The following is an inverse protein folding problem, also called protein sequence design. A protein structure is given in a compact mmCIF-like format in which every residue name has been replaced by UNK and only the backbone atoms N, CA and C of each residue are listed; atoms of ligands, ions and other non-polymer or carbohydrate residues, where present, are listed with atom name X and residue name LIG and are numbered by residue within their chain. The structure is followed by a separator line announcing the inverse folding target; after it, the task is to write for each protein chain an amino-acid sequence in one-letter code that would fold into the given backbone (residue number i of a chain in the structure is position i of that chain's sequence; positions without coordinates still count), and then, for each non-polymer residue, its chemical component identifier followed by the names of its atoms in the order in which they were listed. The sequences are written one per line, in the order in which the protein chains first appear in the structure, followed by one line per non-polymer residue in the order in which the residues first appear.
data_IF_440315901049
#
_entry.id   IF_440315901049
#
_cell.length_a   1.000
_cell.length_b   1.000
_cell.length_c   1.000
_cell.angle_alpha   90.00
_cell.angle_beta   90.00
_cell.angle_gamma   90.00
#
_symmetry.space_group_name_H-M   'P 1'
#
loop_
_entity.id
_entity.type
_entity.pdbx_description
1 polymer ?
#
# COMPACT_ATOMS: atom_id res chain seq x y z
N UNK A 1 -33.26 -49.98 31.73
CA UNK A 1 -33.23 -49.44 33.04
C UNK A 1 -32.37 -48.46 33.39
N UNK A 2 -33.48 -47.69 34.43
CA UNK A 2 -32.52 -46.80 35.44
C UNK A 2 -31.10 -46.45 35.18
N UNK A 3 -31.27 -45.43 36.21
CA UNK A 3 -31.51 -43.83 36.29
C UNK A 3 -30.77 -42.95 37.25
N UNK A 4 -30.52 -41.66 37.30
CA UNK A 4 -29.84 -40.76 38.06
C UNK A 4 -28.32 -41.04 38.90
N UNK A 5 -27.27 -40.09 38.98
CA UNK A 5 -27.74 -38.53 39.41
C UNK A 5 -26.18 -37.87 38.96
N UNK A 6 -26.09 -37.12 38.22
CA UNK A 6 -25.86 -35.47 38.56
C UNK A 6 -24.55 -34.92 39.44
N UNK A 7 -23.86 -33.32 38.86
CA UNK A 7 -22.62 -32.64 40.04
C UNK A 7 -21.85 -32.64 38.79
N UNK A 8 -21.14 -31.66 38.62
CA UNK A 8 -21.53 -30.34 38.82
C UNK A 8 -20.81 -29.55 37.78
N UNK A 9 -21.40 -27.99 37.38
CA UNK A 9 -20.90 -26.84 36.83
C UNK A 9 -19.70 -26.38 37.98
N UNK A 10 -18.83 -25.71 36.98
CA UNK A 10 -17.76 -24.57 37.92
C UNK A 10 -17.53 -23.65 36.28
N UNK A 11 -17.79 -22.18 37.02
CA UNK A 11 -17.44 -21.21 36.51
C UNK A 11 -16.81 -19.96 37.08
N UNK A 12 -15.42 -19.94 36.32
CA UNK A 12 -14.65 -18.54 36.78
C UNK A 12 -15.27 -17.30 36.40
N UNK A 13 -15.60 -16.48 37.30
CA UNK A 13 -15.37 -14.85 37.10
C UNK A 13 -14.54 -14.33 37.15
N UNK A 14 -14.36 -13.18 36.30
CA UNK A 14 -13.72 -11.55 35.70
C UNK A 14 -12.94 -11.19 36.95
N UNK A 15 -11.66 -11.01 37.04
CA UNK A 15 -11.32 -10.21 38.16
C UNK A 15 -11.95 -8.37 37.50
N UNK A 16 -11.47 -7.90 39.65
CA UNK A 16 -11.90 -6.17 39.13
C UNK A 16 -11.38 -5.34 38.71
N UNK A 17 -11.30 -3.86 38.50
CA UNK A 17 -10.49 -3.04 38.22
C UNK A 17 -10.04 -1.92 39.22
N UNK A 18 -9.06 -1.28 39.60
CA UNK A 18 -8.65 -0.23 40.04
C UNK A 18 -9.53 0.88 40.32
N UNK A 19 -9.89 1.85 41.37
CA UNK A 19 -10.03 2.88 41.39
C UNK A 19 -9.65 4.64 40.94
N UNK A 20 -9.87 5.05 40.79
CA UNK A 20 -9.78 6.79 40.41
C UNK A 20 -9.85 7.77 41.62
N UNK A 21 -8.80 8.58 41.43
CA UNK A 21 -8.79 9.25 41.98
C UNK A 21 -9.19 10.68 42.04
N UNK A 22 -9.89 11.04 43.02
CA UNK A 22 -10.36 12.30 42.90
C UNK A 22 -9.18 13.61 43.92
N UNK A 23 -9.25 14.78 43.63
CA UNK A 23 -8.26 15.62 44.47
C UNK A 23 -9.79 16.93 44.68
N UNK A 24 -9.10 17.64 45.93
CA UNK A 24 -10.25 18.71 46.67
C UNK A 24 -9.28 19.79 46.94
N UNK A 25 -9.99 20.90 46.71
CA UNK A 25 -9.07 21.78 47.58
C UNK A 25 -9.47 22.20 48.77
N UNK A 26 -8.32 23.10 49.69
CA UNK A 26 -8.79 24.15 50.51
C UNK A 26 -7.55 24.48 50.95
N UNK A 27 -7.12 25.93 50.68
CA UNK A 27 -6.68 26.76 52.15
C UNK A 27 -5.40 26.67 52.87
N UNK A 28 -4.94 27.32 52.78
CA UNK A 28 -3.46 28.31 53.57
C UNK A 28 -2.81 27.53 54.45
N UNK A 29 -1.77 28.85 55.20
CA UNK A 29 -0.94 30.08 54.91
C UNK A 29 0.76 30.05 55.17
N UNK A 30 1.09 30.87 55.15
CA UNK A 30 1.35 32.23 55.52
C UNK A 30 2.63 33.11 55.25
N UNK A 31 2.97 34.09 55.67
CA UNK A 31 4.38 34.97 55.84
C UNK A 31 5.41 34.19 55.44
N UNK A 32 6.49 35.06 55.08
CA UNK A 32 6.99 36.92 54.87
C UNK A 32 8.30 37.15 53.86
N UNK A 33 8.45 37.85 53.22
CA UNK A 33 9.91 38.66 53.20
C UNK A 33 10.03 38.97 52.09
N UNK A 34 10.90 40.70 52.19
CA UNK A 34 11.02 41.29 51.41
C UNK A 34 11.09 41.39 49.81
N UNK A 35 10.92 42.48 49.41
CA UNK A 35 11.09 42.84 48.08
C UNK A 35 12.69 42.48 47.17
N UNK A 36 12.68 42.13 45.74
CA UNK A 36 13.20 42.61 44.98
C UNK A 36 12.62 42.88 43.33
N UNK A 37 13.12 43.89 42.60
CA UNK A 37 12.60 43.79 40.89
C UNK A 37 13.42 43.77 40.01
N UNK A 38 12.91 42.90 39.03
CA UNK A 38 13.46 42.72 37.43
C UNK A 38 12.68 41.95 36.29
N UNK A 39 12.26 42.01 35.75
CA UNK A 39 11.89 41.92 34.23
C UNK A 39 11.73 40.36 33.90
N UNK A 40 10.60 39.61 33.91
CA UNK A 40 10.92 38.57 32.37
C UNK A 40 9.03 38.70 31.69
N UNK A 41 9.18 38.40 30.72
CA UNK A 41 7.84 38.63 29.59
C UNK A 41 7.71 37.05 29.56
N UNK A 42 6.32 36.91 30.37
CA UNK A 42 5.34 35.70 29.95
C UNK A 42 4.57 35.40 29.22
N UNK A 43 4.60 35.53 27.84
CA UNK A 43 3.32 35.20 26.52
C UNK A 43 3.07 34.09 26.65
N UNK A 44 2.20 34.12 26.95
CA UNK A 44 1.69 31.96 26.90
C UNK A 44 1.05 32.18 25.54
N UNK A 45 1.24 31.12 25.03
CA UNK A 45 1.22 30.75 23.89
C UNK A 45 -0.36 30.19 23.23
N UNK A 46 -1.12 31.70 22.79
CA UNK A 46 -2.52 31.20 22.12
C UNK A 46 -2.59 30.33 20.79
N UNK A 47 -1.55 30.04 20.31
CA UNK A 47 -1.95 29.46 18.65
C UNK A 47 -2.48 28.62 18.66
N UNK A 48 -2.98 28.02 19.66
CA UNK A 48 -4.35 26.94 19.09
C UNK A 48 -5.42 27.24 18.88
N UNK A 49 -5.73 28.31 19.25
CA UNK A 49 -7.21 28.93 18.90
C UNK A 49 -7.30 30.46 17.76
N UNK A 50 -6.43 30.66 17.38
CA UNK A 50 -6.24 31.65 16.46
C UNK A 50 -5.86 30.98 15.05
N UNK A 51 -5.42 29.73 14.57
CA UNK A 51 -5.07 29.52 13.78
C UNK A 51 -6.17 29.15 13.00
N UNK A 52 -7.69 28.39 14.06
CA UNK A 52 -9.01 28.38 13.86
C UNK A 52 -9.86 29.06 12.77
N UNK A 53 -9.55 30.41 12.37
CA UNK A 53 -10.43 31.67 12.38
C UNK A 53 -10.27 32.13 11.18
N UNK A 54 -8.78 31.81 10.71
CA UNK A 54 -7.99 32.30 9.44
C UNK A 54 -7.97 31.13 8.31
N UNK A 55 -8.19 29.82 8.27
CA UNK A 55 -8.29 28.81 7.46
C UNK A 55 -10.09 28.52 6.73
N UNK A 56 -10.27 29.34 6.39
CA UNK A 56 -11.21 29.23 5.10
C UNK A 56 -10.76 28.28 4.31
N UNK A 57 -11.32 27.14 4.54
CA UNK A 57 -11.18 25.77 3.42
C UNK A 57 -11.74 26.69 1.86
N UNK A 58 -10.82 27.20 1.09
CA UNK A 58 -11.42 27.67 -0.12
C UNK A 58 -11.28 26.21 -1.13
N UNK A 59 -13.13 26.01 -1.21
CA UNK A 59 -13.20 24.99 -1.85
C UNK A 59 -12.59 24.83 -3.38
N UNK A 60 -11.72 23.89 -2.97
CA UNK A 60 -10.45 23.03 -3.96
C UNK A 60 -11.04 22.85 -4.96
N UNK A 61 -11.09 23.62 -6.00
CA UNK A 61 -11.45 23.25 -7.63
C UNK A 61 -11.59 21.88 -8.43
N UNK A 62 -12.62 21.41 -8.55
CA UNK A 62 -12.10 20.12 -9.32
C UNK A 62 -11.61 20.21 -10.51
N UNK A 63 -10.28 18.81 -10.46
CA UNK A 63 -9.48 18.91 -11.32
C UNK A 63 -10.42 18.44 -13.30
N UNK A 64 -10.78 19.22 -14.19
CA UNK A 64 -10.67 18.98 -15.70
C UNK A 64 -10.09 17.95 -15.64
N UNK A 65 -10.97 16.63 -16.19
CA UNK A 65 -10.18 15.48 -16.53
C UNK A 65 -10.48 14.69 -18.23
N UNK A 66 -11.74 15.94 -18.72
CA UNK A 66 -12.05 15.40 -20.18
C UNK A 66 -10.91 15.45 -20.71
N UNK A 67 -10.03 16.15 -21.02
CA UNK A 67 -8.38 15.85 -22.11
C UNK A 67 -7.73 14.69 -21.54
N UNK A 68 -8.08 14.50 -19.96
CA UNK A 68 -6.83 13.05 -20.20
C UNK A 68 -7.27 11.67 -20.22
N UNK A 69 -9.59 11.91 -20.32
CA UNK A 69 -10.19 10.67 -20.70
C UNK A 69 -10.22 10.65 -21.61
N UNK A 70 -9.92 11.26 -22.84
CA UNK A 70 -10.37 11.55 -24.37
C UNK A 70 -9.14 10.91 -24.46
N UNK A 71 -7.77 11.47 -24.43
CA UNK A 71 -6.51 11.09 -24.78
C UNK A 71 -6.14 9.16 -24.46
N UNK A 72 -6.62 9.14 -23.32
CA UNK A 72 -6.75 7.82 -22.73
C UNK A 72 -7.20 6.79 -23.45
N UNK A 73 -8.89 7.54 -23.76
CA UNK A 73 -10.11 6.56 -24.99
C UNK A 73 -9.00 6.29 -26.01
N UNK A 74 -8.41 7.41 -27.01
CA UNK A 74 -7.56 6.83 -27.78
C UNK A 74 -6.68 5.53 -28.00
N UNK A 75 -5.61 5.84 -26.98
CA UNK A 75 -5.03 4.24 -26.93
C UNK A 75 -5.71 3.06 -26.43
N UNK A 76 -6.65 3.02 -25.59
CA UNK A 76 -7.93 2.08 -25.53
C UNK A 76 -8.20 1.79 -26.86
N UNK A 77 -9.14 2.68 -27.62
CA UNK A 77 -9.27 2.11 -29.32
C UNK A 77 -7.94 2.07 -29.49
N UNK A 78 -7.17 2.26 -29.94
CA UNK A 78 -5.71 1.43 -30.29
C UNK A 78 -5.60 0.09 -30.18
N UNK A 79 -5.46 -0.35 -28.94
CA UNK A 79 -5.22 -1.61 -28.21
C UNK A 79 -6.88 -2.46 -28.29
N UNK A 80 -7.76 -1.60 -28.71
CA UNK A 80 -9.03 -2.48 -29.00
C UNK A 80 -9.58 -3.05 -27.68
N UNK A 81 -9.58 -2.14 -26.21
CA UNK A 81 -10.02 -2.18 -25.25
C UNK A 81 -11.92 -1.45 -24.91
N UNK A 82 -12.28 -2.11 -23.99
CA UNK A 82 -13.37 -1.76 -23.68
C UNK A 82 -13.27 -1.41 -22.14
N UNK A 83 -12.43 -1.54 -21.82
CA UNK A 83 -12.66 -1.17 -20.27
C UNK A 83 -10.91 -0.76 -19.87
N UNK A 84 -10.76 -0.16 -19.46
CA UNK A 84 -9.18 0.44 -18.96
C UNK A 84 -9.14 0.84 -17.21
N UNK A 85 -8.72 -0.31 -15.98
CA UNK A 85 -8.94 -0.04 -15.16
C UNK A 85 -7.35 0.78 -14.55
N UNK A 86 -7.31 1.65 -13.40
CA UNK A 86 -6.21 2.17 -12.88
C UNK A 86 -6.17 2.24 -11.41
N UNK A 87 -5.54 1.03 -10.97
CA UNK A 87 -5.67 1.07 -9.53
C UNK A 87 -4.83 2.30 -8.81
N UNK A 88 -4.91 2.16 -7.60
CA UNK A 88 -4.37 2.75 -6.34
C UNK A 88 -3.06 2.52 -6.06
N UNK A 89 -3.24 1.41 -6.19
CA UNK A 89 -1.72 -0.07 -6.13
C UNK A 89 -0.83 0.71 -6.91
N UNK A 90 0.75 0.52 -6.09
CA UNK A 90 1.91 0.13 -7.35
C UNK A 90 2.45 -1.10 -7.53
N UNK A 91 3.57 -1.22 -8.60
CA UNK A 91 4.45 -2.37 -8.34
C UNK A 91 5.17 -3.16 -7.26
N UNK A 92 4.63 -2.91 -6.59
CA UNK A 92 5.23 -3.63 -5.08
C UNK A 92 3.80 -3.54 -3.83
N UNK A 93 2.56 -3.12 -4.53
CA UNK A 93 0.88 -2.91 -3.74
C UNK A 93 1.34 -2.75 -2.19
N UNK A 94 1.66 -1.09 -2.43
CA UNK A 94 1.89 -0.05 -1.64
C UNK A 94 0.35 0.16 -1.23
N UNK A 95 -0.04 0.28 0.13
CA UNK A 95 -1.51 1.26 0.62
C UNK A 95 -0.84 3.11 0.02
N UNK A 96 0.23 3.78 0.28
CA UNK A 96 0.43 4.89 0.05
C UNK A 96 1.43 4.69 -1.12
N UNK A 97 1.44 5.54 -2.44
CA UNK A 97 2.35 5.67 -3.53
C UNK A 97 2.95 6.47 -3.37
N UNK A 98 4.09 6.45 -4.10
CA UNK A 98 4.82 7.54 -4.72
C UNK A 98 4.41 8.46 -5.54
N UNK A 99 4.63 9.88 -5.61
CA UNK A 99 4.15 10.90 -6.31
C UNK A 99 3.99 10.46 -7.95
N UNK A 100 4.79 9.65 -8.83
CA UNK A 100 4.90 9.06 -9.60
C UNK A 100 4.26 7.89 -10.15
N UNK A 101 3.61 7.20 -9.24
CA UNK A 101 2.63 6.24 -9.35
C UNK A 101 1.28 6.63 -8.51
N UNK A 102 1.13 7.73 -8.45
CA UNK A 102 -0.51 8.46 -8.29
C UNK A 102 -1.47 8.85 -9.44
N UNK A 103 -1.07 7.43 -10.32
CA UNK A 103 -1.91 7.37 -11.80
C UNK A 103 -3.11 7.12 -11.58
N UNK A 104 -4.35 6.96 -10.47
CA UNK A 104 -5.40 7.04 -10.25
C UNK A 104 -5.78 8.58 -9.69
N UNK A 105 -4.94 9.25 -8.87
CA UNK A 105 -5.29 10.62 -8.26
C UNK A 105 -4.92 11.38 -9.74
N UNK A 106 -4.32 11.35 -10.79
CA UNK A 106 -3.85 12.16 -11.88
C UNK A 106 -4.99 11.93 -12.67
N UNK A 107 -5.42 10.73 -12.93
CA UNK A 107 -6.92 10.43 -13.96
C UNK A 107 -8.30 10.64 -14.00
N UNK A 108 -8.33 10.85 -12.62
CA UNK A 108 -9.81 10.92 -11.97
C UNK A 108 -9.89 12.64 -10.50
N UNK A 109 -8.42 12.83 -10.41
CA UNK A 109 -8.53 14.29 -9.66
C UNK A 109 -8.91 13.65 -8.14
N UNK A 110 -9.39 12.47 -7.92
CA UNK A 110 -9.52 12.31 -6.49
C UNK A 110 -8.39 11.47 -5.54
N UNK A 111 -8.05 12.21 -4.49
CA UNK A 111 -6.97 11.94 -3.78
C UNK A 111 -6.61 11.24 -2.47
N UNK A 112 -7.84 10.25 -2.28
CA UNK A 112 -8.09 9.25 -1.01
C UNK A 112 -7.15 8.07 -1.16
N UNK A 113 -6.52 7.47 -0.43
CA UNK A 113 -5.79 6.64 -0.58
C UNK A 113 -6.18 5.35 -1.33
N UNK A 114 -7.23 4.95 -1.22
CA UNK A 114 -8.26 3.81 -1.73
C UNK A 114 -9.02 3.87 -2.62
N UNK A 115 -9.15 3.10 -3.77
CA UNK A 115 -10.64 3.00 -4.92
C UNK A 115 -9.46 2.67 -6.01
N UNK A 116 -10.42 2.59 -7.77
CA UNK A 116 -10.22 2.02 -8.33
C UNK A 116 -10.67 2.87 -9.66
N UNK A 117 -9.96 3.40 -10.18
CA UNK A 117 -10.72 4.34 -11.13
C UNK A 117 -11.21 3.12 -12.73
N UNK A 118 -12.15 3.10 -13.24
CA UNK A 118 -12.69 2.13 -14.24
C UNK A 118 -13.32 2.78 -15.55
N UNK A 119 -12.22 3.17 -16.74
CA UNK A 119 -12.68 4.41 -17.83
C UNK A 119 -12.76 3.27 -18.80
N UNK A 120 -14.75 3.56 -19.27
CA UNK A 120 -15.05 2.43 -20.62
C UNK A 120 -14.49 3.64 -22.22
N UNK A 121 -14.99 3.32 -22.87
CA UNK A 121 -15.09 4.07 -24.41
C UNK A 121 -16.23 5.18 -24.27
N UNK A 122 -16.97 5.33 -23.15
CA UNK A 122 -18.19 6.45 -23.09
C UNK A 122 -18.04 6.97 -21.85
N UNK A 123 -17.34 6.13 -21.01
CA UNK A 123 -18.01 6.51 -19.23
C UNK A 123 -17.10 6.83 -18.80
N UNK A 124 -16.61 6.65 -17.25
CA UNK A 124 -15.47 6.74 -16.14
C UNK A 124 -16.18 6.44 -14.56
N UNK A 125 -15.19 5.98 -14.18
CA UNK A 125 -16.35 5.49 -12.71
C UNK A 125 -14.94 5.36 -11.88
N UNK A 126 -15.16 5.65 -10.70
CA UNK A 126 -14.62 5.83 -9.62
C UNK A 126 -15.09 4.36 -8.60
N UNK A 127 -14.45 3.74 -8.39
CA UNK A 127 -15.18 2.51 -7.49
C UNK A 127 -13.97 2.90 -6.38
N UNK A 128 -14.99 2.91 -4.45
CA UNK A 128 -14.31 3.57 -3.77
C UNK A 128 -15.46 2.65 -2.17
N UNK A 129 -14.44 2.99 -1.27
CA UNK A 129 -14.92 2.34 0.32
C UNK A 129 -15.72 3.71 1.00
N UNK A 130 -15.71 3.01 1.79
CA UNK A 130 -16.70 4.07 2.60
C UNK A 130 -16.61 4.90 3.43
N UNK A 131 -14.85 4.83 3.71
CA UNK A 131 -14.26 6.33 4.31
C UNK A 131 -14.36 7.61 2.92
N UNK A 132 -14.26 7.46 1.67
CA UNK A 132 -13.88 8.39 0.75
C UNK A 132 -15.49 8.90 -0.12
N UNK A 133 -16.58 7.91 0.38
CA UNK A 133 -17.56 9.07 -0.73
C UNK A 133 -17.72 10.01 -0.35
N UNK A 134 -17.85 10.70 0.52
CA UNK A 134 -17.81 12.28 0.66
C UNK A 134 -16.83 13.45 0.08
N UNK A 135 -15.45 12.65 0.21
CA UNK A 135 -14.11 13.54 -0.70
C UNK A 135 -14.75 12.91 -2.09
N UNK A 136 -14.88 12.37 -2.61
CA UNK A 136 -14.87 11.49 -4.19
C UNK A 136 -15.73 12.27 -4.76
N UNK A 137 -17.34 12.72 -4.07
CA UNK A 137 -18.22 13.21 -4.37
C UNK A 137 -17.93 15.00 -4.61
N UNK A 138 -16.95 15.20 -3.64
CA UNK A 138 -16.19 16.52 -3.64
C UNK A 138 -15.59 17.03 -4.74
N UNK A 139 -14.48 15.69 -4.94
CA UNK A 139 -13.12 16.14 -6.10
C UNK A 139 -13.28 15.86 -7.35
N UNK A 140 -14.37 14.97 -7.82
CA UNK A 140 -14.39 14.40 -8.80
C UNK A 140 -15.28 14.89 -9.90
N UNK A 141 -15.09 15.17 -11.23
CA UNK A 141 -15.63 16.15 -11.68
C UNK A 141 -16.55 15.66 -12.93
N UNK A 142 -17.42 16.27 -13.46
CA UNK A 142 -19.01 15.48 -14.24
C UNK A 142 -18.82 14.70 -15.35
N UNK A 143 -17.25 14.00 -15.44
CA UNK A 143 -17.47 13.06 -16.54
C UNK A 143 -17.40 11.70 -15.71
N UNK A 144 -17.05 11.19 -14.09
CA UNK A 144 -16.72 10.54 -13.63
C UNK A 144 -18.11 10.09 -13.13
N UNK A 145 -18.38 8.83 -12.36
CA UNK A 145 -19.80 8.36 -11.67
C UNK A 145 -18.51 7.84 -10.45
N UNK A 146 -19.41 8.15 -8.92
CA UNK A 146 -19.20 7.49 -8.05
C UNK A 146 -19.65 5.98 -8.07
N UNK A 147 -19.06 4.80 -7.73
CA UNK A 147 -19.22 3.85 -7.60
C UNK A 147 -19.35 3.46 -5.66
N UNK A 148 -20.63 3.59 -4.67
CA UNK A 148 -20.25 3.05 -3.35
C UNK A 148 -19.70 1.63 -2.98
N UNK A 149 -18.58 1.58 -3.23
CA UNK A 149 -18.52 -0.14 -2.88
C UNK A 149 -18.86 -0.49 -1.15
N UNK A 150 -19.17 -2.04 -1.07
CA UNK A 150 -19.44 -2.44 -0.29
C UNK A 150 -21.06 -1.70 0.88
N UNK A 151 -21.73 -0.69 0.06
CA UNK A 151 -22.89 -0.10 0.35
C UNK A 151 -24.17 -1.21 0.54
N UNK A 152 -25.07 -1.04 0.90
CA UNK A 152 -25.98 -2.17 1.04
C UNK A 152 -26.86 -2.64 -0.15
N UNK A 153 -27.11 -1.79 -1.24
CA UNK A 153 -27.62 -1.89 -2.39
C UNK A 153 -26.59 -1.93 -3.08
N UNK A 154 -25.48 -1.59 -3.12
CA UNK A 154 -23.79 -1.55 -3.97
C UNK A 154 -23.50 -3.06 -4.06
N UNK A 155 -22.16 -2.99 -5.49
CA UNK A 155 -21.22 -4.03 -5.41
C UNK A 155 -20.62 -4.03 -4.33
N UNK A 156 -19.84 -5.75 -3.78
CA UNK A 156 -19.04 -5.57 -3.02
C UNK A 156 -17.93 -4.93 -2.87
N UNK A 157 -17.14 -5.34 -4.23
CA UNK A 157 -15.75 -4.12 -4.85
C UNK A 157 -15.87 -3.90 -5.92
N UNK A 158 -14.55 -3.39 -6.72
CA UNK A 158 -14.90 -2.60 -8.53
C UNK A 158 -14.84 -4.50 -9.37
N UNK A 159 -14.19 -5.63 -9.21
CA UNK A 159 -14.69 -6.82 -9.65
C UNK A 159 -16.24 -7.22 -9.69
N UNK A 160 -16.87 -7.20 -8.47
CA UNK A 160 -18.09 -7.28 -8.30
C UNK A 160 -19.24 -6.27 -9.27
N UNK A 161 -18.47 -4.90 -9.18
CA UNK A 161 -19.46 -4.14 -10.32
C UNK A 161 -19.13 -4.34 -11.88
N UNK A 162 -17.68 -4.07 -12.24
CA UNK A 162 -16.97 -4.96 -13.73
C UNK A 162 -18.00 -5.85 -14.31
N UNK A 163 -17.80 -6.64 -12.96
CA UNK A 163 -18.12 -8.67 -13.61
C UNK A 163 -20.20 -8.53 -14.23
N UNK A 164 -21.03 -7.55 -14.12
CA UNK A 164 -22.97 -7.25 -13.97
C UNK A 164 -22.13 -6.41 -15.53
N UNK A 165 -21.42 -5.72 -16.04
CA UNK A 165 -21.45 -4.91 -17.22
C UNK A 165 -19.99 -5.20 -18.20
N UNK A 166 -19.27 -6.30 -18.13
CA UNK A 166 -17.87 -6.22 -18.72
C UNK A 166 -18.37 -7.66 -19.40
N UNK A 167 -19.48 -8.06 -20.49
CA UNK A 167 -19.92 -9.00 -21.31
C UNK A 167 -18.66 -8.64 -22.35
N UNK A 168 -18.06 -9.72 -23.39
CA UNK A 168 -17.56 -9.81 -24.39
C UNK A 168 -16.87 -8.83 -24.62
N UNK A 169 -15.65 -8.47 -23.65
CA UNK A 169 -15.39 -7.38 -23.30
C UNK A 169 -13.58 -7.77 -23.09
N UNK A 170 -12.73 -6.65 -23.85
CA UNK A 170 -11.47 -6.65 -23.66
C UNK A 170 -10.84 -5.17 -22.30
N UNK A 171 -10.79 -5.98 -21.04
CA UNK A 171 -10.46 -5.13 -20.20
C UNK A 171 -8.94 -5.11 -19.57
N UNK A 172 -8.69 -3.57 -20.09
CA UNK A 172 -7.00 -3.73 -19.97
C UNK A 172 -6.71 -3.33 -18.52
N UNK A 173 -5.36 -4.00 -17.46
CA UNK A 173 -4.67 -3.33 -16.98
C UNK A 173 -3.28 -3.48 -16.28
N UNK A 174 -2.34 -2.82 -15.69
CA UNK A 174 -1.35 -2.78 -15.99
C UNK A 174 -1.10 -4.06 -15.23
N UNK A 175 -0.18 -5.13 -15.69
CA UNK A 175 -0.22 -6.47 -15.16
C UNK A 175 0.95 -6.32 -13.37
N UNK A 176 1.63 -4.46 -13.69
CA UNK A 176 2.20 -4.88 -12.49
C UNK A 176 1.50 -4.63 -10.89
N UNK A 177 0.18 -3.85 -11.39
CA UNK A 177 -0.74 -2.98 -10.69
C UNK A 177 -1.69 -4.39 -10.00
N UNK A 178 -1.19 -5.49 -10.27
CA UNK A 178 -2.57 -6.74 -10.09
C UNK A 178 -1.76 -8.04 -9.46
N UNK A 179 -1.93 -8.13 -8.10
CA UNK A 179 -1.73 -9.66 -7.91
C UNK A 179 -1.81 -10.95 -8.12
N UNK A 180 -1.00 -12.04 -8.73
CA UNK A 180 -1.51 -12.86 -9.74
C UNK A 180 -2.92 -13.88 -9.70
N UNK A 181 -2.96 -13.78 -7.98
CA UNK A 181 -3.76 -14.73 -7.44
C UNK A 181 -5.45 -14.02 -7.73
N UNK A 182 -5.63 -13.01 -7.71
CA UNK A 182 -6.54 -11.52 -8.14
C UNK A 182 -6.94 -11.72 -9.31
N UNK A 183 -5.24 -11.92 -10.25
CA UNK A 183 -6.12 -11.86 -11.46
C UNK A 183 -6.33 -13.33 -12.00
N UNK A 184 -6.23 -14.15 -11.42
CA UNK A 184 -6.62 -15.61 -11.77
C UNK A 184 -8.16 -16.08 -11.63
N UNK A 185 -8.06 -15.06 -9.95
CA UNK A 185 -9.83 -15.12 -9.82
C UNK A 185 -10.60 -14.47 -10.49
N UNK A 186 -10.18 -13.30 -10.88
CA UNK A 186 -10.79 -12.46 -11.58
C UNK A 186 -11.03 -12.92 -13.20
N UNK A 187 -10.14 -13.42 -13.77
CA UNK A 187 -9.90 -14.09 -15.24
C UNK A 187 -11.12 -15.23 -15.38
N UNK A 188 -11.09 -15.75 -14.28
CA UNK A 188 -12.09 -17.12 -13.94
C UNK A 188 -13.82 -16.86 -13.50
N UNK A 189 -13.70 -15.71 -13.22
CA UNK A 189 -15.10 -14.89 -12.69
C UNK A 189 -15.56 -14.39 -14.86
N UNK A 190 -14.55 -13.65 -15.15
CA UNK A 190 -14.87 -12.94 -16.49
C UNK A 190 -15.23 -14.18 -17.51
N UNK A 191 -14.33 -15.32 -17.49
CA UNK A 191 -14.89 -16.70 -18.63
C UNK A 191 -16.17 -16.93 -18.97
N UNK A 192 -17.08 -16.96 -17.77
CA UNK A 192 -18.63 -17.14 -18.15
C UNK A 192 -18.90 -16.10 -18.88
N UNK A 193 -19.11 -14.91 -18.97
CA UNK A 193 -19.14 -13.35 -20.35
C UNK A 193 -18.61 -13.36 -21.24
N UNK A 194 -17.97 -14.54 -21.72
CA UNK A 194 -16.67 -14.20 -23.02
C UNK A 194 -15.70 -13.12 -23.04
N UNK A 195 -15.58 -12.45 -21.89
CA UNK A 195 -14.66 -11.48 -21.39
C UNK A 195 -13.31 -11.93 -20.49
N UNK A 196 -12.26 -11.37 -21.25
CA UNK A 196 -10.58 -11.40 -20.23
C UNK A 196 -10.11 -10.18 -20.00
N UNK A 197 -9.08 -10.30 -19.05
CA UNK A 197 -7.91 -9.48 -18.99
C UNK A 197 -6.95 -9.17 -19.87
N UNK A 198 -6.39 -8.46 -20.18
CA UNK A 198 -5.58 -7.89 -21.00
C UNK A 198 -4.61 -7.15 -20.14
N UNK A 199 -3.21 -7.51 -20.46
CA UNK A 199 -2.29 -6.61 -19.92
C UNK A 199 -1.38 -6.21 -20.96
N UNK A 200 -1.42 -4.69 -21.48
CA UNK A 200 -0.28 -3.84 -22.06
C UNK A 200 0.68 -3.67 -21.36
N UNK A 201 2.00 -3.83 -22.39
CA UNK A 201 3.08 -4.19 -22.14
C UNK A 201 3.63 -2.38 -21.29
N UNK A 202 2.84 -1.10 -21.59
CA UNK A 202 2.81 -0.07 -20.99
C UNK A 202 1.88 0.16 -20.47
N UNK A 203 1.81 0.85 -19.29
CA UNK A 203 0.67 1.62 -18.80
C UNK A 203 0.38 2.79 -18.86
N UNK A 204 -0.98 2.97 -19.40
CA UNK A 204 -1.53 4.06 -20.36
C UNK A 204 -1.90 5.30 -20.12
N UNK A 205 -1.55 5.30 -18.14
CA UNK A 205 -1.38 7.06 -17.82
C UNK A 205 -0.25 7.28 -18.34
N UNK A 206 0.58 6.57 -18.26
CA UNK A 206 2.15 6.80 -18.08
C UNK A 206 2.74 7.32 -19.77
N UNK A 207 1.56 7.03 -20.65
CA UNK A 207 1.79 7.46 -21.88
C UNK A 207 1.16 9.12 -21.97
N UNK A 208 0.27 9.01 -21.45
CA UNK A 208 -0.79 10.14 -21.14
C UNK A 208 -0.22 11.50 -20.52
N UNK A 209 0.09 11.38 -19.41
CA UNK A 209 0.70 12.51 -18.35
C UNK A 209 2.18 13.15 -18.91
N UNK A 210 1.98 13.92 -19.33
CA UNK A 210 3.36 14.77 -19.85
C UNK A 210 3.84 15.15 -18.79
N UNK A 211 3.61 15.54 -17.99
CA UNK A 211 4.21 16.35 -16.66
C UNK A 211 4.64 15.54 -15.51
N UNK A 212 4.33 14.06 -15.67
CA UNK A 212 4.92 13.10 -14.88
C UNK A 212 6.21 13.28 -14.09
N UNK A 213 5.75 13.38 -12.64
CA UNK A 213 6.75 13.97 -11.30
C UNK A 213 7.51 12.20 -11.44
N UNK A 214 9.33 12.71 -11.58
CA UNK A 214 9.98 11.99 -12.01
C UNK A 214 10.42 10.91 -10.27
N UNK A 215 10.84 9.35 -10.47
CA UNK A 215 10.86 8.69 -9.38
C UNK A 215 11.40 9.78 -8.39
N UNK A 216 11.83 9.55 -7.10
CA UNK A 216 12.40 10.15 -5.88
C UNK A 216 13.91 9.36 -6.13
N UNK A 217 15.31 10.53 -5.67
CA UNK A 217 16.20 9.75 -5.80
C UNK A 217 16.91 10.30 -4.15
N UNK A 218 16.34 10.00 -3.31
CA UNK A 218 16.51 9.74 -1.96
C UNK A 218 17.33 8.93 -1.57
N UNK A 219 18.39 9.12 -0.72
CA UNK A 219 19.51 7.98 -0.67
C UNK A 219 19.07 6.69 0.28
N UNK A 220 19.16 5.78 -0.10
CA UNK A 220 19.32 4.65 1.01
C UNK A 220 20.29 4.48 2.42
N UNK A 221 19.49 4.33 3.44
CA UNK A 221 20.77 4.12 4.69
C UNK A 221 20.58 2.48 5.19
N UNK A 222 21.55 2.55 5.99
CA UNK A 222 21.54 1.19 7.34
C UNK A 222 20.92 1.86 8.36
N UNK A 223 20.00 1.44 8.81
CA UNK A 223 19.08 1.29 9.87
C UNK A 223 20.16 0.79 11.49
N UNK A 224 20.45 1.37 11.94
CA UNK A 224 21.55 0.83 13.20
C UNK A 224 20.84 -0.31 13.95
N UNK A 225 21.72 -1.29 14.68
CA UNK A 225 21.10 -2.20 15.08
C UNK A 225 20.42 -1.69 16.68
N UNK A 226 20.76 -1.54 17.21
CA UNK A 226 20.32 -0.45 18.80
C UNK A 226 18.38 -0.51 18.29
N UNK A 227 17.84 -0.04 17.11
CA UNK A 227 16.64 0.33 16.43
C UNK A 227 15.83 -0.89 15.89
N UNK A 228 17.07 -2.05 15.14
CA UNK A 228 16.15 -3.22 14.59
C UNK A 228 16.33 -4.60 15.72
N UNK A 229 17.10 -4.39 16.65
CA UNK A 229 17.07 -5.91 17.58
C UNK A 229 18.08 -6.95 16.94
N UNK A 230 18.30 -6.90 15.66
CA UNK A 230 18.42 -8.73 15.01
C UNK A 230 19.19 -7.78 13.55
N UNK A 231 20.31 -8.78 13.31
CA UNK A 231 21.44 -8.13 11.93
C UNK A 231 20.30 -8.67 10.91
N UNK A 232 20.59 -8.20 9.93
CA UNK A 232 20.06 -8.78 8.21
C UNK A 232 20.81 -10.15 8.02
N UNK A 233 22.05 -10.14 8.09
CA UNK A 233 22.48 -11.43 7.97
C UNK A 233 22.00 -12.46 8.78
N UNK A 234 21.43 -12.78 9.96
CA UNK A 234 21.01 -13.24 10.79
C UNK A 234 18.97 -13.31 10.20
N UNK A 235 18.80 -12.46 9.94
CA UNK A 235 17.75 -12.44 8.72
C UNK A 235 17.25 -13.47 7.82
N UNK A 236 18.46 -13.04 7.04
CA UNK A 236 18.62 -13.42 5.67
C UNK A 236 19.04 -15.37 5.66
N UNK A 237 20.00 -15.43 6.84
CA UNK A 237 19.84 -16.80 7.39
C UNK A 237 18.62 -17.32 7.54
N UNK A 238 17.48 -17.53 8.47
CA UNK A 238 15.83 -17.57 8.74
C UNK A 238 15.65 -17.86 7.57
N UNK A 239 15.30 -16.85 6.53
CA UNK A 239 14.41 -16.88 5.26
C UNK A 239 15.17 -17.73 4.25
N UNK A 240 16.45 -18.38 4.56
CA UNK A 240 17.17 -19.41 3.48
C UNK A 240 17.27 -20.61 4.30
N UNK A 241 16.38 -20.67 5.99
CA UNK A 241 16.29 -21.70 6.22
C UNK A 241 15.12 -22.32 6.00
N UNK A 242 13.94 -21.39 6.09
CA UNK A 242 12.98 -21.18 5.47
C UNK A 242 12.57 -21.81 4.19
N UNK A 243 13.57 -21.38 3.05
CA UNK A 243 13.15 -21.95 1.92
C UNK A 243 13.85 -22.88 1.62
N UNK A 244 14.51 -23.33 2.04
CA UNK A 244 14.85 -25.13 2.31
C UNK A 244 14.03 -26.41 2.95
N UNK A 245 13.30 -25.80 3.90
CA UNK A 245 12.30 -26.10 4.31
C UNK A 245 10.65 -26.34 4.07
N UNK A 246 10.64 -25.92 2.33
CA UNK A 246 9.38 -25.87 1.63
C UNK A 246 9.38 -26.69 0.74
N UNK A 247 7.76 -27.19 1.15
CA UNK A 247 7.73 -28.84 0.18
C UNK A 247 7.99 -28.76 -1.30
N UNK A 248 8.53 -29.00 -1.88
CA UNK A 248 8.92 -28.80 -3.00
C UNK A 248 7.77 -28.92 -4.06
N UNK A 249 7.71 -27.87 -5.57
CA UNK A 249 6.75 -27.86 -5.87
C UNK A 249 6.23 -29.67 -6.85
N UNK A 250 5.39 -29.95 -6.42
CA UNK A 250 4.89 -31.22 -6.75
C UNK A 250 3.56 -31.20 -6.61
N UNK A 251 3.20 -31.76 -7.70
CA UNK A 251 1.23 -31.69 -7.86
C UNK A 251 0.70 -33.21 -7.08
N UNK A 252 -0.41 -32.46 -6.40
CA UNK A 252 -0.62 -33.33 -4.77
C UNK A 252 -1.08 -34.71 -4.82
N UNK A 253 -1.20 -35.52 -6.29
CA UNK A 253 -1.54 -36.85 -6.44
C UNK A 253 0.33 -37.57 -6.75
N UNK A 254 0.83 -37.24 -7.19
CA UNK A 254 2.28 -37.49 -7.40
C UNK A 254 2.94 -38.41 -6.50
N UNK A 255 2.97 -39.44 -6.32
CA UNK A 255 4.12 -40.38 -5.53
C UNK A 255 5.63 -40.09 -5.67
N UNK A 256 6.02 -39.52 -6.86
CA UNK A 256 7.47 -39.76 -7.57
C UNK A 256 8.14 -39.19 -6.15
N UNK A 257 9.42 -39.56 -6.04
CA UNK A 257 10.17 -38.10 -5.18
C UNK A 257 10.88 -37.42 -6.30
N UNK A 258 10.56 -36.08 -5.33
CA UNK A 258 10.71 -34.31 -6.02
C UNK A 258 12.35 -34.20 -6.64
N UNK A 259 11.98 -33.97 -7.83
CA UNK A 259 13.30 -33.81 -8.35
C UNK A 259 14.12 -32.54 -8.03
N UNK A 260 15.33 -32.25 -8.57
CA UNK A 260 16.21 -30.93 -7.96
C UNK A 260 15.49 -29.38 -8.57
N UNK A 261 14.73 -29.62 -9.77
CA UNK A 261 13.92 -29.01 -10.80
C UNK A 261 12.81 -28.10 -9.82
N UNK A 262 12.10 -29.04 -8.79
CA UNK A 262 11.30 -28.61 -8.33
C UNK A 262 11.50 -28.10 -6.72
N UNK A 263 12.15 -28.39 -6.50
CA UNK A 263 13.25 -27.89 -5.03
C UNK A 263 12.90 -26.35 -5.09
N UNK A 264 12.93 -25.28 -3.68
CA UNK A 264 12.91 -24.20 -3.93
C UNK A 264 13.98 -23.51 -3.71
N UNK A 265 14.95 -22.86 -4.46
CA UNK A 265 16.18 -22.28 -4.70
C UNK A 265 16.18 -20.82 -4.09
N UNK A 266 15.13 -20.27 -3.91
CA UNK A 266 14.88 -18.69 -3.30
C UNK A 266 13.43 -18.23 -3.37
N UNK A 267 13.74 -17.22 -3.35
CA UNK A 267 12.14 -16.73 -3.36
C UNK A 267 12.56 -15.62 -3.58
N UNK A 268 11.42 -14.89 -4.62
CA UNK A 268 11.50 -12.74 -4.95
C UNK A 268 10.31 -12.27 -3.96
N UNK A 269 10.83 -11.59 -3.14
CA UNK A 269 10.18 -10.47 -2.66
C UNK A 269 10.16 -9.00 -3.15
N UNK A 270 8.36 -8.59 -3.13
CA UNK A 270 7.89 -7.41 -3.85
C UNK A 270 7.53 -5.91 -2.86
N UNK A 271 7.62 -7.05 -1.58
CA UNK A 271 6.89 -5.70 -0.66
C UNK A 271 7.86 -4.74 -0.12
N UNK A 272 8.17 -3.43 -0.39
CA UNK A 272 8.94 -2.57 0.07
C UNK A 272 9.34 -2.74 1.61
N UNK A 273 8.55 -2.51 2.61
CA UNK A 273 8.31 -3.03 4.44
C UNK A 273 9.28 -4.45 4.48
N UNK A 274 8.75 -5.33 3.77
CA UNK A 274 9.75 -6.56 3.87
C UNK A 274 11.20 -5.96 3.21
N UNK A 275 11.33 -5.83 2.50
CA UNK A 275 12.81 -5.72 1.88
C UNK A 275 13.37 -4.80 2.95
N UNK A 276 12.92 -3.64 3.41
CA UNK A 276 13.95 -2.94 4.35
C UNK A 276 13.58 -3.24 5.64
N UNK A 277 12.73 -3.82 6.38
CA UNK A 277 13.22 -5.17 7.37
C UNK A 277 14.14 -5.90 7.29
N UNK A 278 14.27 -7.16 6.08
CA UNK A 278 14.90 -8.24 5.91
C UNK A 278 16.70 -7.09 6.07
N UNK A 279 16.92 -6.37 5.15
CA UNK A 279 17.89 -5.91 4.84
C UNK A 279 18.45 -4.60 5.76
N UNK A 280 17.76 -4.30 7.03
CA UNK A 280 17.80 -3.19 7.57
C UNK A 280 18.13 -2.04 7.33
N UNK A 281 17.44 -1.72 5.92
CA UNK A 281 17.80 -0.56 5.04
C UNK A 281 16.45 0.50 5.00
N UNK A 282 16.84 1.93 4.98
CA UNK A 282 15.41 2.76 4.90
C UNK A 282 15.73 3.41 4.17
N UNK A 283 14.80 4.36 3.30
CA UNK A 283 14.96 5.41 1.89
C UNK A 283 13.77 6.30 2.10
N UNK A 284 13.04 7.34 1.34
CA UNK A 284 12.38 8.15 1.28
C UNK A 284 11.70 8.40 -0.14
N UNK A 285 11.42 7.78 -0.27
CA UNK A 285 10.59 6.95 -1.61
C UNK A 285 9.26 7.56 -2.03
N UNK A 286 8.62 6.97 -0.31
CA UNK A 286 6.99 7.16 -0.25
C UNK A 286 6.90 8.31 0.61
N UNK A 287 6.24 8.98 0.49
CA UNK A 287 5.79 10.26 1.78
C UNK A 287 5.68 9.38 3.06
N UNK A 288 5.60 9.79 3.84
CA UNK A 288 5.60 9.51 5.15
C UNK A 288 6.17 7.86 5.98
N UNK A 289 6.27 7.25 4.48
CA UNK A 289 6.66 5.44 4.68
C UNK A 289 8.40 5.51 4.38
N UNK A 290 9.17 5.04 5.26
CA UNK A 290 10.56 5.20 5.17
C UNK A 290 11.46 4.21 4.15
N UNK A 291 10.48 3.63 3.03
CA UNK A 291 10.75 3.13 2.17
C UNK A 291 11.37 3.41 1.01
N UNK A 292 12.19 2.09 0.06
CA UNK A 292 12.61 2.17 -1.31
C UNK A 292 12.13 1.62 -2.04
N UNK A 293 11.46 2.28 -3.62
CA UNK A 293 11.23 0.74 -4.65
C UNK A 293 12.64 0.36 -5.19
N UNK A 294 11.99 -0.59 -4.98
CA UNK A 294 13.02 -2.24 -4.84
C UNK A 294 12.22 -3.16 -4.96
N UNK A 295 12.98 -4.48 -5.59
CA UNK A 295 12.41 -5.88 -5.62
C UNK A 295 14.21 -6.85 -4.54
N UNK A 296 13.73 -7.93 -4.24
CA UNK A 296 14.98 -8.45 -3.48
C UNK A 296 14.81 -10.21 -3.86
N UNK A 297 15.47 -10.39 -4.56
CA UNK A 297 15.27 -11.89 -4.59
C UNK A 297 16.81 -12.35 -3.72
N UNK A 298 16.22 -13.54 -2.74
CA UNK A 298 17.11 -14.53 -2.13
C UNK A 298 17.04 -15.83 -2.46
N UNK A 299 18.20 -16.32 -2.80
CA UNK A 299 18.85 -17.39 -3.41
C UNK A 299 19.23 -18.07 -1.75
N UNK A 300 19.78 -19.45 -1.86
CA UNK A 300 20.08 -20.25 -0.65
C UNK A 300 21.37 -19.50 -0.23
N UNK A 301 22.05 -19.43 -0.82
CA UNK A 301 23.67 -18.60 -0.61
C UNK A 301 23.75 -17.31 -0.96
N UNK A 302 23.42 -15.99 -2.54
CA UNK A 302 23.82 -14.85 -2.53
C UNK A 302 22.06 -14.48 -2.79
N UNK A 303 21.62 -13.12 -2.86
CA UNK A 303 20.57 -12.15 -3.09
C UNK A 303 21.10 -10.94 -3.85
N UNK A 304 20.09 -10.53 -4.61
CA UNK A 304 20.12 -9.92 -5.52
C UNK A 304 19.12 -8.77 -5.38
N UNK A 305 19.49 -7.16 -4.82
CA UNK A 305 18.60 -6.33 -4.84
C UNK A 305 18.75 -5.23 -5.80
N UNK A 306 17.04 -5.71 -6.33
CA UNK A 306 16.68 -4.55 -7.67
C UNK A 306 16.40 -3.13 -7.15
N UNK A 307 17.39 -2.20 -7.38
CA UNK A 307 17.07 -0.35 -7.05
C UNK A 307 17.86 0.29 -7.63
N UNK A 308 17.20 1.78 -7.93
CA UNK A 308 18.07 2.99 -8.67
C UNK A 308 19.72 3.00 -7.85
N UNK A 309 20.44 2.38 -8.88
CA UNK A 309 21.65 2.70 -8.39
C UNK A 309 22.35 3.83 -7.82
N UNK A 310 21.68 5.13 -8.03
CA UNK A 310 22.12 6.20 -7.71
C UNK A 310 21.78 7.01 -6.05
N UNK A 311 20.56 5.38 -5.44
CA UNK A 311 20.63 5.42 -4.40
C UNK A 311 21.47 5.37 -3.26
N UNK A 312 22.09 4.17 -3.54
CA UNK A 312 22.83 3.49 -3.24
C UNK A 312 24.41 4.51 -3.29
N UNK A 313 24.62 4.69 -1.39
CA UNK A 313 26.05 5.25 -1.21
C UNK A 313 26.86 3.93 -1.42
N UNK A 314 28.35 4.52 -1.05
CA UNK A 314 29.55 3.04 -1.03
C UNK A 314 29.52 2.35 0.58
N UNK A 315 28.61 3.27 1.54
CA UNK A 315 28.86 2.01 2.81
C UNK A 315 27.91 1.34 2.57
N UNK A 316 26.74 1.92 1.98
CA UNK A 316 25.52 0.60 1.67
C UNK A 316 26.29 -0.22 1.14
N UNK A 317 26.97 -0.27 -0.13
CA UNK A 317 27.46 -0.70 -0.85
C UNK A 317 28.42 -1.97 -0.43
N UNK A 318 29.31 -1.12 0.49
CA UNK A 318 30.17 -2.49 1.33
C UNK A 318 29.35 -3.18 2.38
N UNK A 319 27.85 -2.55 3.05
CA UNK A 319 26.90 -3.15 3.69
C UNK A 319 26.78 -4.16 3.59
N UNK A 320 25.96 -4.12 2.26
CA UNK A 320 25.37 -4.85 0.88
C UNK A 320 26.37 -6.26 0.44
N UNK A 321 27.34 -5.80 -0.16
CA UNK A 321 28.61 -6.78 0.17
C UNK A 321 28.86 -7.27 0.67
N UNK A 322 28.71 -7.26 2.28
CA UNK A 322 28.94 -8.26 4.24
C UNK A 322 27.86 -9.40 4.20
N UNK A 323 26.85 -8.65 3.48
CA UNK A 323 25.41 -9.70 3.61
C UNK A 323 25.01 -10.79 2.02
N UNK A 324 26.04 -10.67 1.10
CA UNK A 324 26.23 -11.54 0.10
C UNK A 324 24.89 -11.05 -0.93
N UNK A 325 24.56 -9.76 -0.42
CA UNK A 325 23.83 -9.03 -1.20
C UNK A 325 24.43 -8.35 -2.65
N UNK A 326 24.09 -8.65 -3.91
CA UNK A 326 24.38 -8.25 -5.24
C UNK A 326 23.36 -6.50 -5.58
N UNK A 327 23.45 -5.85 -6.27
CA UNK A 327 23.28 -4.89 -6.93
C UNK A 327 22.77 -4.98 -8.20
N UNK A 328 20.92 -4.65 -8.61
CA UNK A 328 21.25 -4.72 -9.86
C UNK A 328 20.04 -3.28 -9.97
N UNK A 329 19.89 -3.04 -10.99
CA UNK A 329 19.23 -1.76 -11.28
C UNK A 329 17.89 -1.99 -11.70
N UNK A 330 16.54 -1.47 -10.90
CA UNK A 330 15.72 -1.32 -10.59
C UNK A 330 14.54 -2.16 -12.26
N UNK A 331 14.75 -1.71 -13.27
CA UNK A 331 14.11 -2.39 -14.27
C UNK A 331 14.97 -3.57 -14.94
N UNK A 332 16.14 -4.27 -14.48
CA UNK A 332 16.44 -5.57 -14.76
C UNK A 332 16.14 -6.65 -14.01
N UNK A 333 14.54 -6.72 -13.87
CA UNK A 333 13.51 -7.50 -13.41
C UNK A 333 12.65 -7.67 -14.29
#
# INVERSE_FOLDING_TARGET
DAVLAVGRKDSMDPLPRPPLLHHSDSKSSKRSGATAVSKRSGSRPNFAFERKINDVEVPKERVDTSERLNELRRLMAKDTLDYYIVPSEDAHQSEYVAATDKRREWISGFTGSAGQAIISKTTAYLVTDSRYWIQAQTELDPNWHLIPAGSHDGPKDWIDFLLDRAKDARIGIDARMLATDKAAAFNARLAGANSKLVYPPQNFIDLVWKDKPPRSRARVFVQPLEFTGKEAAVKLAELRRWVRAQPPATLSYSKAPPTPAQAHVGTLIASLSNIAWLLNLRGADIPFNPLFQSYLYVGLERAVLFTDGAKISDDVTVYLSSLKVEKREYNDL
#
